data_IF_169813695609
#
_entry.id   IF_169813695609
#
_cell.length_a   1.000
_cell.length_b   1.000
_cell.length_c   1.000
_cell.angle_alpha   90.00
_cell.angle_beta   90.00
_cell.angle_gamma   90.00
#
_symmetry.space_group_name_H-M   'P 1'
#
loop_
_entity.id
_entity.type
_entity.pdbx_description
1 polymer ?
#
# COMPACT_ATOMS: atom_id res chain seq x y z
N UNK A 1 21.40 11.83 64.12
CA UNK A 1 21.76 12.60 64.88
C UNK A 1 21.66 13.95 63.98
N UNK A 2 20.68 14.39 63.67
CA UNK A 2 20.27 15.80 64.10
C UNK A 2 20.96 16.93 63.66
N UNK A 3 20.19 17.64 62.55
CA UNK A 3 19.66 19.01 63.00
C UNK A 3 20.76 19.99 62.03
N UNK A 4 19.96 21.33 61.69
CA UNK A 4 18.87 21.57 61.61
C UNK A 4 19.34 23.42 60.75
N UNK A 5 18.06 23.96 59.71
CA UNK A 5 17.89 24.82 59.10
C UNK A 5 17.70 26.10 60.34
N UNK A 6 18.79 27.50 59.83
CA UNK A 6 17.34 28.26 59.57
C UNK A 6 18.01 29.05 58.50
N UNK A 7 16.78 29.91 57.91
CA UNK A 7 16.79 31.41 57.23
C UNK A 7 16.24 31.89 58.22
N UNK A 8 16.18 33.29 58.32
CA UNK A 8 15.70 34.25 57.23
C UNK A 8 16.37 36.19 56.81
N UNK A 9 15.48 36.56 56.23
CA UNK A 9 14.95 37.86 56.25
C UNK A 9 16.47 38.89 56.03
N UNK A 10 15.79 40.11 55.06
CA UNK A 10 14.59 40.98 54.89
C UNK A 10 14.70 42.08 54.00
N UNK A 11 14.22 42.55 53.03
CA UNK A 11 13.95 43.61 52.18
C UNK A 11 14.30 44.59 53.27
N UNK A 12 14.77 45.84 52.86
CA UNK A 12 13.07 46.96 51.66
C UNK A 12 14.05 48.29 50.81
N UNK A 13 12.90 48.76 49.79
CA UNK A 13 12.80 50.26 50.27
C UNK A 13 13.13 50.39 48.60
N UNK A 14 12.23 51.02 47.69
CA UNK A 14 11.96 51.87 46.44
C UNK A 14 12.04 53.11 47.11
N UNK A 15 12.10 54.41 46.98
CA UNK A 15 11.71 55.02 45.40
C UNK A 15 12.64 56.28 44.52
N UNK A 16 12.21 56.05 43.52
CA UNK A 16 11.46 57.20 43.08
C UNK A 16 12.03 58.13 41.48
N UNK A 17 10.64 57.79 40.46
CA UNK A 17 10.46 58.70 39.73
C UNK A 17 11.51 59.77 38.84
N UNK A 18 10.80 59.67 37.37
CA UNK A 18 10.97 60.83 36.76
C UNK A 18 10.79 60.67 35.22
N UNK A 19 9.56 60.25 35.00
CA UNK A 19 8.81 61.05 33.71
C UNK A 19 9.84 61.26 32.03
N UNK A 20 9.01 60.86 30.96
CA UNK A 20 8.38 61.75 29.86
C UNK A 20 9.60 61.75 28.74
N UNK A 21 9.31 60.47 27.48
CA UNK A 21 8.80 61.12 26.29
C UNK A 21 8.23 59.79 25.35
N UNK A 22 7.29 60.41 25.43
CA UNK A 22 6.74 59.93 23.60
C UNK A 22 7.63 59.74 22.71
N UNK A 23 7.61 58.85 22.28
CA UNK A 23 7.91 58.69 20.72
C UNK A 23 7.35 57.83 19.88
N UNK A 24 5.82 58.28 18.81
CA UNK A 24 5.12 57.06 18.38
C UNK A 24 6.14 56.69 17.16
N UNK A 25 6.72 55.28 17.30
CA UNK A 25 7.04 54.71 16.34
C UNK A 25 5.69 54.12 15.45
N UNK A 26 6.24 54.37 13.34
CA UNK A 26 5.31 53.96 12.33
C UNK A 26 4.62 52.81 12.54
N UNK A 27 2.99 52.68 12.57
CA UNK A 27 2.95 51.59 12.09
C UNK A 27 3.40 50.79 10.97
N UNK A 28 3.85 49.37 11.59
CA UNK A 28 4.12 48.19 10.92
C UNK A 28 3.02 48.20 10.06
N UNK A 29 3.37 47.74 8.83
CA UNK A 29 2.20 47.33 7.88
C UNK A 29 2.52 45.67 7.66
N UNK A 30 0.80 45.96 7.52
CA UNK A 30 0.44 43.73 8.00
C UNK A 30 2.01 42.99 7.31
N UNK A 31 2.59 42.49 7.70
CA UNK A 31 2.99 40.93 6.92
C UNK A 31 2.49 40.11 6.16
N UNK A 32 2.75 40.53 5.41
CA UNK A 32 1.75 38.94 3.76
C UNK A 32 2.30 37.68 4.78
N UNK A 33 1.34 36.78 4.36
CA UNK A 33 1.20 35.61 5.21
C UNK A 33 2.73 34.93 4.91
N UNK A 34 3.61 34.48 5.49
CA UNK A 34 4.52 33.51 5.44
C UNK A 34 3.59 31.95 4.84
N UNK A 35 3.99 32.15 2.91
CA UNK A 35 3.95 30.99 2.13
C UNK A 35 4.04 29.21 2.97
N UNK A 36 3.40 28.72 3.50
CA UNK A 36 4.19 27.62 4.01
C UNK A 36 4.73 27.04 2.80
N UNK A 37 6.09 26.64 3.08
CA UNK A 37 7.13 25.85 2.26
C UNK A 37 6.57 24.84 1.48
N UNK A 38 6.00 24.91 0.58
CA UNK A 38 4.94 24.04 -0.72
C UNK A 38 6.76 22.62 -0.45
N UNK A 39 6.08 21.48 -0.34
CA UNK A 39 6.69 20.53 0.31
C UNK A 39 6.86 20.10 -1.45
N UNK A 40 8.55 19.33 -1.49
CA UNK A 40 8.35 19.44 -2.70
C UNK A 40 8.29 17.94 -2.89
N UNK A 41 7.43 17.86 -4.03
CA UNK A 41 7.17 16.91 -4.21
C UNK A 41 7.66 15.82 -4.90
N UNK A 42 7.81 14.74 -4.16
CA UNK A 42 8.93 13.41 -4.03
C UNK A 42 8.36 12.70 -5.35
N UNK A 43 9.61 11.94 -5.95
CA UNK A 43 9.32 11.01 -7.14
C UNK A 43 8.44 10.06 -6.09
N UNK A 44 7.50 9.09 -7.21
CA UNK A 44 7.22 7.38 -6.70
C UNK A 44 7.50 6.87 -6.99
N UNK A 45 8.34 5.68 -6.74
CA UNK A 45 8.61 4.54 -7.24
C UNK A 45 8.27 3.19 -6.63
N UNK A 46 7.38 2.83 -7.22
CA UNK A 46 6.94 1.48 -7.49
C UNK A 46 7.80 0.21 -7.81
N UNK A 47 8.29 -0.54 -6.68
CA UNK A 47 8.91 -1.85 -7.02
C UNK A 47 8.20 -2.76 -6.50
N UNK A 48 8.05 -3.56 -7.96
CA UNK A 48 6.79 -4.76 -8.38
C UNK A 48 7.57 -6.38 -7.96
N UNK A 49 7.02 -7.02 -7.73
CA UNK A 49 7.18 -8.69 -7.51
C UNK A 49 5.65 -9.49 -8.45
N UNK A 50 6.37 -10.24 -9.27
CA UNK A 50 5.08 -11.11 -9.60
C UNK A 50 5.48 -12.44 -9.86
N UNK A 51 4.60 -13.27 -9.97
CA UNK A 51 5.20 -14.67 -10.22
C UNK A 51 6.14 -15.48 -9.88
N UNK A 52 6.74 -15.23 -9.09
CA UNK A 52 7.95 -15.73 -8.26
C UNK A 52 7.94 -17.13 -8.20
N UNK A 53 6.91 -17.58 -7.79
CA UNK A 53 6.75 -19.26 -7.46
C UNK A 53 7.85 -20.26 -6.57
N UNK A 54 7.90 -19.67 -5.70
CA UNK A 54 8.63 -19.94 -4.11
C UNK A 54 10.29 -19.88 -4.94
N UNK A 55 10.74 -19.06 -5.55
CA UNK A 55 12.39 -18.73 -5.99
C UNK A 55 12.92 -17.57 -4.61
N UNK A 56 13.42 -18.37 -3.62
CA UNK A 56 13.86 -18.12 -2.86
C UNK A 56 15.36 -17.67 -3.01
N UNK A 57 15.89 -18.68 -3.47
CA UNK A 57 17.66 -18.88 -3.43
C UNK A 57 17.85 -18.39 -4.74
N UNK A 58 18.57 -17.47 -4.32
CA UNK A 58 19.58 -17.00 -5.44
C UNK A 58 20.18 -18.26 -6.38
N UNK A 59 19.78 -18.12 -7.76
CA UNK A 59 20.33 -18.83 -8.67
C UNK A 59 20.85 -18.06 -10.12
N UNK A 60 21.41 -18.58 -11.24
CA UNK A 60 21.16 -18.34 -12.24
C UNK A 60 19.85 -17.67 -12.97
N UNK A 61 20.09 -16.84 -13.46
CA UNK A 61 18.46 -15.51 -13.84
C UNK A 61 17.90 -15.36 -12.78
N UNK A 62 17.97 -15.56 -11.45
CA UNK A 62 17.14 -15.24 -10.22
C UNK A 62 18.12 -14.67 -9.15
N UNK A 63 17.26 -13.64 -8.89
CA UNK A 63 18.16 -12.69 -7.97
C UNK A 63 18.29 -13.45 -6.54
N UNK A 64 17.12 -13.81 -6.22
CA UNK A 64 16.86 -14.43 -4.50
C UNK A 64 16.15 -13.43 -3.57
N UNK A 65 15.61 -13.61 -2.72
CA UNK A 65 14.49 -13.21 -1.97
C UNK A 65 15.85 -11.74 -0.67
N UNK A 66 17.26 -12.51 -0.47
CA UNK A 66 18.19 -12.29 0.15
C UNK A 66 18.45 -11.12 -0.17
N UNK A 67 18.90 -11.09 -1.89
CA UNK A 67 19.25 -9.70 -2.11
C UNK A 67 18.04 -8.76 -2.64
N UNK A 68 16.91 -9.21 -2.99
CA UNK A 68 15.75 -8.31 -3.56
C UNK A 68 15.70 -7.33 -2.10
N UNK A 69 15.62 -8.15 -1.21
CA UNK A 69 15.41 -7.24 0.01
C UNK A 69 16.38 -6.35 0.88
N UNK A 70 17.50 -6.72 -0.30
CA UNK A 70 18.89 -5.75 0.00
C UNK A 70 18.15 -3.60 -1.16
N UNK A 71 17.67 -4.52 -2.28
CA UNK A 71 17.06 -3.45 -3.43
C UNK A 71 16.60 -3.17 -2.73
N UNK A 72 15.40 -3.41 -2.03
CA UNK A 72 14.21 -3.14 -1.40
C UNK A 72 14.96 -1.85 -0.41
N UNK A 73 15.28 -2.17 0.73
CA UNK A 73 16.09 -1.33 1.13
C UNK A 73 17.22 -0.28 1.06
N UNK A 74 17.48 -0.55 -0.22
CA UNK A 74 18.28 1.05 -0.76
C UNK A 74 17.93 1.93 -1.56
N UNK A 75 16.53 1.62 -2.01
CA UNK A 75 15.04 2.56 -2.82
C UNK A 75 14.81 3.02 -1.60
N UNK A 76 14.37 2.04 -0.33
CA UNK A 76 13.47 3.11 0.55
C UNK A 76 13.95 3.81 0.95
N UNK A 77 15.69 4.02 1.50
CA UNK A 77 16.40 4.87 1.92
C UNK A 77 16.94 6.17 1.59
N UNK A 78 16.58 5.87 -0.37
CA UNK A 78 16.55 7.56 -0.27
C UNK A 78 15.56 8.62 -0.09
N UNK A 79 15.78 9.52 0.49
CA UNK A 79 14.93 10.79 0.90
C UNK A 79 14.29 11.63 0.30
N UNK A 80 14.29 12.08 -1.12
CA UNK A 80 14.03 12.04 -2.49
C UNK A 80 12.57 11.07 -3.00
N UNK A 81 12.18 10.44 -2.98
CA UNK A 81 11.19 9.69 -3.16
C UNK A 81 10.48 8.68 -1.88
N UNK A 82 9.09 8.45 -2.38
CA UNK A 82 8.39 7.67 -1.87
C UNK A 82 8.46 6.21 -2.79
N UNK A 83 8.56 5.30 -1.78
CA UNK A 83 8.93 4.14 -2.20
C UNK A 83 7.04 3.13 -2.16
N UNK A 84 6.83 2.58 -2.81
CA UNK A 84 5.96 1.44 -2.59
C UNK A 84 6.48 0.21 -2.96
N UNK A 85 6.33 -0.83 -2.34
CA UNK A 85 6.95 -1.90 -2.55
C UNK A 85 5.25 -3.30 -2.55
N UNK A 86 5.42 -4.03 -3.73
CA UNK A 86 3.66 -4.50 -3.59
C UNK A 86 4.05 -6.33 -4.23
N UNK A 87 3.06 -6.82 -4.73
CA UNK A 87 3.66 -8.39 -5.15
C UNK A 87 2.37 -8.48 -6.07
N UNK A 88 2.33 -8.79 -7.47
CA UNK A 88 1.05 -8.95 -8.15
C UNK A 88 0.51 -10.86 -8.21
N UNK A 89 1.08 -11.31 -7.29
CA UNK A 89 0.42 -12.83 -6.84
C UNK A 89 1.13 -13.69 -7.49
N UNK A 90 1.25 -15.02 -7.48
CA UNK A 90 1.94 -16.51 -7.40
C UNK A 90 2.94 -16.00 -7.06
N UNK A 91 2.91 -16.19 -5.43
CA UNK A 91 4.20 -15.72 -5.32
C UNK A 91 4.82 -17.22 -4.10
N UNK A 92 3.63 -17.78 -3.83
CA UNK A 92 4.10 -18.99 -2.65
C UNK A 92 4.00 -20.32 -3.10
N UNK A 93 3.87 -20.67 -4.34
CA UNK A 93 4.00 -22.00 -5.17
C UNK A 93 4.73 -22.07 -5.82
N UNK A 94 5.40 -23.30 -6.30
CA UNK A 94 6.58 -23.41 -7.47
C UNK A 94 7.86 -24.47 -6.88
N UNK A 95 8.65 -23.89 -6.09
CA UNK A 95 9.95 -24.56 -5.77
C UNK A 95 9.80 -25.47 -4.55
N UNK A 96 10.50 -26.57 -4.41
CA UNK A 96 10.27 -27.40 -3.41
C UNK A 96 10.50 -26.98 -1.85
N UNK A 97 11.45 -25.65 -2.20
CA UNK A 97 11.56 -25.19 -1.00
C UNK A 97 10.46 -24.26 0.04
N UNK A 98 9.66 -23.80 -1.25
CA UNK A 98 8.73 -23.34 -0.96
C UNK A 98 7.48 -24.45 -0.31
N UNK A 99 7.22 -25.48 -1.48
CA UNK A 99 5.79 -25.79 -1.21
C UNK A 99 6.17 -26.97 -0.19
N UNK A 100 7.07 -26.91 0.55
CA UNK A 100 7.80 -27.97 1.53
C UNK A 100 6.63 -27.34 3.15
N UNK A 101 6.49 -25.93 3.04
CA UNK A 101 6.11 -25.03 4.08
C UNK A 101 4.17 -25.19 3.13
N UNK A 102 4.21 -25.65 2.13
CA UNK A 102 2.79 -24.88 1.82
C UNK A 102 3.10 -23.28 1.53
N UNK A 103 4.47 -22.56 1.20
CA UNK A 103 4.29 -21.35 0.94
C UNK A 103 4.80 -20.60 1.86
N UNK A 104 4.55 -20.77 3.24
CA UNK A 104 4.03 -20.50 4.53
C UNK A 104 5.38 -19.46 4.61
N UNK A 105 6.96 -20.52 4.42
CA UNK A 105 8.00 -19.80 4.71
C UNK A 105 8.88 -18.74 4.27
N UNK A 106 7.87 -18.65 2.89
CA UNK A 106 8.28 -17.20 1.95
C UNK A 106 7.21 -16.08 2.51
N UNK A 107 5.94 -16.57 2.66
CA UNK A 107 4.83 -15.48 3.19
C UNK A 107 5.44 -14.82 4.07
N UNK A 108 6.18 -15.99 5.45
CA UNK A 108 7.38 -14.91 6.51
C UNK A 108 8.59 -14.22 6.17
N UNK A 109 8.97 -14.35 4.80
CA UNK A 109 9.92 -14.14 4.20
C UNK A 109 9.16 -12.64 3.51
N UNK A 110 8.38 -12.51 2.87
CA UNK A 110 8.17 -10.99 2.78
C UNK A 110 7.42 -10.35 3.36
N UNK A 111 7.32 -11.14 4.82
CA UNK A 111 6.98 -10.18 5.90
C UNK A 111 8.10 -9.00 6.50
N UNK A 112 9.42 -9.94 6.54
CA UNK A 112 10.64 -9.12 6.85
C UNK A 112 11.09 -8.74 5.92
N UNK A 113 10.54 -8.80 4.44
CA UNK A 113 10.69 -7.53 3.55
C UNK A 113 9.89 -6.03 3.82
N UNK A 114 8.87 -6.04 4.48
CA UNK A 114 7.78 -4.94 4.60
C UNK A 114 7.05 -4.54 3.27
N UNK A 115 6.54 -5.82 2.68
CA UNK A 115 5.89 -5.47 1.52
C UNK A 115 4.33 -4.53 2.14
N UNK A 116 4.19 -3.93 1.02
CA UNK A 116 2.86 -3.24 1.46
C UNK A 116 1.30 -3.59 1.02
N UNK A 117 1.81 -3.96 0.17
CA UNK A 117 0.55 -4.79 -0.16
C UNK A 117 1.28 -6.04 -1.28
N UNK A 118 -0.21 -7.10 -1.53
CA UNK A 118 -0.10 -8.21 -2.40
C UNK A 118 -1.66 -8.51 -2.78
N UNK A 119 -1.68 -9.10 -4.20
CA UNK A 119 -2.58 -9.84 -4.74
C UNK A 119 -2.58 -10.82 -4.88
N UNK A 120 -3.81 -11.29 -4.51
CA UNK A 120 -4.04 -13.01 -4.90
C UNK A 120 -3.67 -13.59 -6.24
N UNK A 121 -2.76 -14.60 -6.74
CA UNK A 121 -2.97 -15.16 -7.95
C UNK A 121 -3.33 -16.23 -7.95
N UNK A 122 -3.17 -16.76 -8.72
CA UNK A 122 -4.45 -18.23 -9.19
C UNK A 122 -3.31 -19.54 -8.46
N UNK A 123 -2.34 -19.31 -8.47
CA UNK A 123 -1.80 -20.74 -7.44
C UNK A 123 -1.10 -20.27 -6.35
N UNK A 124 -1.92 -18.95 -5.72
CA UNK A 124 -2.25 -18.89 -4.12
C UNK A 124 -3.60 -20.62 -3.66
N UNK A 125 -3.97 -20.65 -4.50
CA UNK A 125 -4.99 -21.67 -4.49
C UNK A 125 -4.45 -23.19 -4.78
N UNK A 126 -3.40 -23.50 -5.02
CA UNK A 126 -2.80 -24.60 -5.32
C UNK A 126 -2.91 -25.38 -3.92
N UNK A 127 -2.58 -25.52 -3.14
CA UNK A 127 -2.40 -25.77 -1.50
C UNK A 127 -3.75 -25.89 -1.02
N UNK A 128 -5.27 -25.47 -1.48
CA UNK A 128 -6.50 -25.68 -1.14
C UNK A 128 -6.75 -24.54 -0.83
N UNK A 129 -8.18 -24.01 -0.68
CA UNK A 129 -8.90 -22.78 -0.07
C UNK A 129 -8.54 -22.64 1.49
N UNK A 130 -8.27 -23.66 2.14
CA UNK A 130 -8.05 -23.63 3.74
C UNK A 130 -6.42 -22.89 3.59
N UNK A 131 -5.77 -23.21 3.17
CA UNK A 131 -4.23 -22.53 3.10
C UNK A 131 -4.03 -21.32 2.37
N UNK A 132 -4.87 -20.99 1.29
CA UNK A 132 -5.01 -19.64 0.49
C UNK A 132 -5.88 -18.72 1.75
N UNK A 133 -6.57 -19.14 2.52
CA UNK A 133 -7.19 -17.99 3.65
C UNK A 133 -5.74 -18.45 4.91
N UNK A 134 -5.45 -18.98 4.89
CA UNK A 134 -4.08 -18.87 6.28
C UNK A 134 -3.26 -17.82 5.61
N UNK A 135 -2.70 -17.93 4.58
CA UNK A 135 -2.06 -16.84 3.94
C UNK A 135 -2.48 -14.98 4.76
N UNK A 136 -3.85 -15.13 4.83
CA UNK A 136 -4.60 -13.75 5.09
C UNK A 136 -4.22 -13.24 6.72
N UNK A 137 -3.47 -14.74 7.17
CA UNK A 137 -4.08 -14.38 8.69
C UNK A 137 -1.66 -14.61 9.19
N UNK A 138 -1.07 -15.44 8.24
CA UNK A 138 0.40 -14.75 8.58
C UNK A 138 1.36 -13.35 7.57
N UNK A 139 0.19 -13.25 6.75
CA UNK A 139 1.06 -11.89 6.23
C UNK A 139 0.72 -10.75 7.06
N UNK A 140 1.51 -9.65 7.52
CA UNK A 140 1.58 -8.79 7.68
C UNK A 140 1.30 -7.45 7.35
N UNK A 141 0.84 -8.14 5.97
CA UNK A 141 0.49 -6.75 4.78
C UNK A 141 -0.44 -7.63 4.19
N UNK A 142 -1.49 -6.40 3.30
CA UNK A 142 -2.93 -6.83 3.06
C UNK A 142 -2.90 -7.98 1.97
N UNK A 143 -3.65 -8.99 2.13
CA UNK A 143 -3.95 -9.75 0.48
C UNK A 143 -4.71 -9.34 -0.07
N UNK A 144 -4.87 -9.05 -1.08
CA UNK A 144 -6.22 -8.00 -1.88
C UNK A 144 -6.79 -9.52 -3.08
N UNK A 145 -7.93 -9.22 -3.09
CA UNK A 145 -8.56 -9.51 -4.49
C UNK A 145 -9.98 -8.90 -4.22
N UNK A 146 -10.58 -8.28 -5.32
CA UNK A 146 -11.75 -7.73 -5.52
C UNK A 146 -12.97 -8.44 -6.02
N UNK A 147 -12.24 -9.42 -6.89
CA UNK A 147 -13.11 -10.37 -7.63
C UNK A 147 -13.22 -11.93 -6.69
N UNK A 148 -12.78 -11.92 -5.63
CA UNK A 148 -13.00 -13.76 -5.57
C UNK A 148 -13.71 -13.69 -4.47
N UNK A 149 -15.26 -14.70 -4.29
CA UNK A 149 -16.32 -14.93 -3.79
C UNK A 149 -16.53 -15.76 -3.19
N UNK A 150 -16.75 -16.30 -1.67
CA UNK A 150 -17.45 -17.41 -1.22
C UNK A 150 -18.76 -17.29 -0.65
N UNK A 151 -20.01 -17.74 -0.94
CA UNK A 151 -20.90 -17.83 0.17
C UNK A 151 -21.40 -16.38 0.22
N UNK A 152 -21.34 -15.75 -1.30
CA UNK A 152 -21.62 -13.94 -1.72
C UNK A 152 -20.90 -13.31 -1.02
N UNK A 153 -19.98 -13.25 -0.44
CA UNK A 153 -19.13 -12.56 0.19
C UNK A 153 -17.69 -12.49 -0.09
N UNK A 154 -17.18 -11.03 -0.29
CA UNK A 154 -15.44 -11.31 -1.10
C UNK A 154 -14.85 -11.84 0.09
N UNK A 155 -14.02 -12.84 -0.30
CA UNK A 155 -12.82 -13.82 0.31
C UNK A 155 -11.18 -12.80 1.09
N UNK A 156 -11.10 -11.90 0.27
CA UNK A 156 -9.83 -11.13 0.78
C UNK A 156 -10.75 -9.89 0.89
N UNK A 157 -9.40 -9.00 1.32
CA UNK A 157 -10.12 -7.75 0.78
C UNK A 157 -9.73 -7.26 -0.15
N UNK A 158 -10.76 -6.34 -1.25
CA UNK A 158 -10.57 -5.90 -2.31
C UNK A 158 -9.52 -4.62 -2.30
N UNK A 159 -9.49 -3.92 -1.69
CA UNK A 159 -8.34 -3.04 -1.44
C UNK A 159 -8.07 -2.57 -0.33
N UNK A 160 -7.14 -1.36 -0.42
CA UNK A 160 -6.31 -0.56 0.72
C UNK A 160 -5.96 0.43 0.80
N UNK A 161 -5.52 1.00 1.57
CA UNK A 161 -4.95 2.36 1.65
C UNK A 161 -3.60 2.72 2.01
N UNK A 162 -2.08 2.51 1.22
CA UNK A 162 -1.28 2.94 1.77
C UNK A 162 -0.62 4.47 1.59
N UNK A 163 -0.58 4.71 3.31
CA UNK A 163 0.06 5.78 3.35
C UNK A 163 1.91 5.72 3.77
N UNK A 164 2.53 5.90 3.19
CA UNK A 164 3.75 6.17 3.31
C UNK A 164 4.63 7.58 4.17
N UNK A 165 3.62 8.34 3.91
CA UNK A 165 4.38 9.79 4.69
C UNK A 165 2.74 10.28 5.36
N UNK A 166 2.48 9.80 6.62
CA UNK A 166 1.79 10.47 7.87
C UNK A 166 1.37 12.14 7.62
N UNK A 167 2.63 12.77 7.54
CA UNK A 167 2.26 14.07 7.33
C UNK A 167 1.96 15.24 6.29
N UNK A 168 2.01 14.23 5.04
CA UNK A 168 1.55 14.90 4.04
C UNK A 168 0.24 14.08 3.40
N UNK A 169 -0.60 15.09 3.27
CA UNK A 169 -2.29 14.67 2.56
C UNK A 169 -2.14 14.38 1.09
N UNK A 170 -3.00 13.89 0.60
CA UNK A 170 -3.05 13.40 -1.06
C UNK A 170 -1.99 12.67 -1.51
N UNK A 171 -0.89 12.05 -1.13
CA UNK A 171 -0.16 11.49 -1.49
C UNK A 171 -0.12 9.59 -0.96
N UNK A 172 -1.53 9.45 -0.44
CA UNK A 172 -1.54 8.06 -0.37
C UNK A 172 -2.00 7.41 -1.55
N UNK A 173 -1.59 5.91 -1.39
CA UNK A 173 -2.19 4.86 -2.60
C UNK A 173 -3.10 4.20 -2.01
N UNK A 174 -4.33 4.44 -3.38
CA UNK A 174 -5.08 2.95 -3.43
C UNK A 174 -4.97 2.09 -3.91
N UNK A 175 -4.66 0.79 -3.28
CA UNK A 175 -3.77 -0.29 -4.19
C UNK A 175 -5.30 -1.63 -4.25
N UNK A 176 -5.52 -1.89 -5.01
CA UNK A 176 -6.56 -2.55 -5.05
C UNK A 176 -5.71 -3.83 -6.34
N UNK A 177 -6.41 -5.12 -5.55
CA UNK A 177 -5.98 -6.23 -5.86
C UNK A 177 -7.15 -7.44 -7.14
N UNK A 178 -6.61 -7.77 -8.16
CA UNK A 178 -7.57 -8.74 -9.06
C UNK A 178 -7.06 -9.64 -9.59
N UNK A 179 -7.51 -10.83 -9.35
CA UNK A 179 -7.28 -11.98 -9.45
C UNK A 179 -7.88 -12.85 -11.14
N UNK A 180 -7.21 -13.20 -11.72
CA UNK A 180 -8.14 -14.00 -13.10
C UNK A 180 -8.94 -15.10 -12.64
N UNK A 181 -9.94 -14.45 -13.47
CA UNK A 181 -11.12 -16.05 -13.61
C UNK A 181 -10.49 -17.28 -14.37
N UNK A 182 -9.59 -17.13 -14.84
CA UNK A 182 -8.97 -18.74 -15.18
C UNK A 182 -8.71 -19.30 -14.12
N UNK A 183 -8.78 -18.86 -12.61
CA UNK A 183 -8.18 -19.25 -11.67
C UNK A 183 -9.17 -20.70 -11.20
N UNK A 184 -10.06 -21.03 -11.87
CA UNK A 184 -11.22 -21.81 -11.67
C UNK A 184 -10.77 -23.30 -12.46
N UNK A 185 -10.04 -23.17 -13.21
CA UNK A 185 -9.60 -23.79 -14.30
C UNK A 185 -7.91 -24.18 -14.15
N UNK A 186 -6.94 -22.94 -13.96
CA UNK A 186 -5.49 -23.35 -13.91
C UNK A 186 -4.91 -23.63 -12.41
N UNK A 187 -6.10 -23.78 -11.08
CA UNK A 187 -5.77 -24.93 -10.39
C UNK A 187 -6.95 -25.98 -10.30
N UNK A 188 -6.37 -26.72 -9.26
CA UNK A 188 -6.88 -28.19 -9.28
C UNK A 188 -8.75 -27.92 -8.90
N UNK A 189 -9.72 -28.51 -9.36
CA UNK A 189 -10.64 -27.58 -8.93
C UNK A 189 -11.69 -27.69 -7.78
N UNK A 190 -10.83 -28.96 -6.94
CA UNK A 190 -11.03 -29.31 -5.76
C UNK A 190 -11.20 -27.67 -4.80
N UNK A 191 -9.41 -27.23 -5.25
CA UNK A 191 -8.93 -26.32 -4.32
C UNK A 191 -9.84 -25.22 -4.31
N UNK A 192 -10.32 -24.61 -5.40
CA UNK A 192 -11.60 -23.85 -5.60
C UNK A 192 -12.90 -23.67 -5.45
N UNK A 193 -13.57 -25.30 -4.88
CA UNK A 193 -14.75 -25.61 -4.74
C UNK A 193 -15.19 -24.72 -4.22
N UNK A 194 -16.73 -24.18 -4.51
CA UNK A 194 -17.40 -22.92 -3.88
C UNK A 194 -16.95 -21.31 -3.50
N UNK A 195 -15.65 -21.08 -4.73
CA UNK A 195 -15.06 -20.22 -4.89
C UNK A 195 -15.81 -19.63 -6.30
N UNK A 196 -15.89 -18.18 -6.50
CA UNK A 196 -16.75 -17.63 -7.77
C UNK A 196 -15.21 -16.31 -8.09
N UNK A 197 -15.31 -16.65 -8.80
CA UNK A 197 -14.31 -15.32 -9.94
C UNK A 197 -14.87 -14.58 -10.68
N UNK A 198 -15.01 -13.32 -10.30
CA UNK A 198 -16.07 -12.61 -11.12
C UNK A 198 -15.54 -11.14 -11.77
N UNK A 199 -16.28 -10.90 -13.03
CA UNK A 199 -15.27 -10.19 -14.10
C UNK A 199 -14.56 -9.08 -13.83
N UNK A 200 -13.13 -8.86 -13.93
CA UNK A 200 -11.95 -8.54 -13.32
C UNK A 200 -12.55 -6.51 -13.54
N UNK A 201 -12.90 -6.48 -14.69
CA UNK A 201 -13.37 -4.80 -14.76
C UNK A 201 -14.05 -4.45 -13.84
N UNK A 202 -15.65 -5.30 -14.74
CA UNK A 202 -16.64 -4.90 -13.54
C UNK A 202 -16.33 -4.34 -11.67
N UNK A 203 -15.46 -5.18 -11.66
CA UNK A 203 -15.32 -5.35 -9.56
C UNK A 203 -14.33 -4.44 -9.54
N UNK A 204 -13.09 -4.24 -10.39
CA UNK A 204 -12.41 -2.89 -10.09
C UNK A 204 -13.09 -1.92 -10.46
N UNK A 205 -13.68 -1.44 -11.36
CA UNK A 205 -14.66 -0.70 -11.17
C UNK A 205 -15.86 0.07 -9.91
N UNK A 206 -16.19 -0.92 -9.13
CA UNK A 206 -16.95 -1.01 -8.78
C UNK A 206 -16.15 -0.68 -7.29
N UNK A 207 -15.03 -1.77 -6.86
CA UNK A 207 -14.06 -0.63 -6.17
C UNK A 207 -13.93 0.54 -5.92
N UNK A 208 -13.69 0.81 -6.99
CA UNK A 208 -13.24 3.01 -7.46
C UNK A 208 -14.37 3.58 -6.99
N UNK A 209 -15.50 2.84 -6.98
CA UNK A 209 -16.61 3.24 -6.69
C UNK A 209 -17.00 3.26 -5.09
N UNK A 210 -16.78 2.21 -4.34
CA UNK A 210 -16.54 1.87 -2.92
C UNK A 210 -15.64 2.88 -2.75
N UNK A 211 -14.43 2.64 -2.98
CA UNK A 211 -13.34 3.47 -2.29
C UNK A 211 -13.39 5.54 -2.45
N UNK A 212 -13.99 5.31 -3.48
CA UNK A 212 -14.38 6.77 -3.58
C UNK A 212 -15.44 8.02 -2.88
N UNK A 213 -16.39 6.76 -2.73
CA UNK A 213 -17.88 6.98 -1.74
C UNK A 213 -17.48 6.93 -0.37
N UNK A 214 -16.61 6.42 0.22
CA UNK A 214 -16.05 5.99 1.32
C UNK A 214 -14.94 7.41 1.54
N UNK A 215 -13.78 7.42 0.56
CA UNK A 215 -12.92 8.72 0.65
C UNK A 215 -13.97 10.20 1.22
N UNK A 216 -14.34 10.27 0.53
CA UNK A 216 -15.49 11.22 0.12
C UNK A 216 -16.55 12.05 1.58
N UNK A 217 -16.96 10.82 2.43
CA UNK A 217 -17.82 10.70 3.58
C UNK A 217 -16.44 10.86 4.55
N UNK A 218 -15.48 10.70 4.38
CA UNK A 218 -14.26 11.37 5.43
C UNK A 218 -13.25 12.53 5.21
N UNK A 219 -13.72 13.16 4.24
CA UNK A 219 -13.15 14.11 4.12
C UNK A 219 -12.33 14.55 2.76
N UNK A 220 -11.44 13.08 2.22
CA UNK A 220 -10.69 12.93 1.30
C UNK A 220 -10.83 12.35 0.11
N UNK A 221 -9.83 12.83 -0.70
CA UNK A 221 -9.55 12.44 -1.98
C UNK A 221 -8.15 11.79 -2.99
N UNK A 222 -8.37 10.64 -2.71
CA UNK A 222 -7.15 9.73 -3.24
C UNK A 222 -6.87 10.51 -4.91
N UNK A 223 -5.48 10.38 -5.34
CA UNK A 223 -5.11 11.30 -6.40
C UNK A 223 -3.91 9.90 -6.92
N UNK A 224 -3.51 9.05 -6.40
CA UNK A 224 -2.78 7.39 -6.60
C UNK A 224 -3.85 6.36 -6.75
N UNK A 225 -3.75 5.44 -7.79
CA UNK A 225 -4.47 4.09 -7.69
C UNK A 225 -3.29 3.05 -8.59
N UNK A 226 -2.79 2.16 -7.28
CA UNK A 226 -2.31 1.04 -7.70
C UNK A 226 -3.44 -0.43 -8.28
N UNK A 227 -3.54 -0.55 -9.25
CA UNK A 227 -4.17 -2.10 -9.35
C UNK A 227 -3.09 -3.33 -9.93
N UNK A 228 -3.25 -3.94 -8.72
CA UNK A 228 -2.44 -5.35 -8.93
C UNK A 228 -3.11 -6.41 -9.49
N UNK A 229 -2.74 -6.66 -11.11
CA UNK A 229 -3.49 -7.45 -11.98
C UNK A 229 -3.23 -8.60 -12.22
N UNK A 230 -3.64 -9.56 -11.32
CA UNK A 230 -3.28 -10.78 -11.94
C UNK A 230 -4.27 -11.62 -12.69
N UNK A 231 -3.67 -11.28 -14.02
CA UNK A 231 -4.34 -11.32 -15.43
C UNK A 231 -3.66 -11.77 -16.34
N UNK A 232 -4.12 -12.19 -17.30
CA UNK A 232 -2.98 -12.73 -18.62
C UNK A 232 -3.20 -11.30 -19.87
N UNK A 233 -2.07 -11.58 -19.85
CA UNK A 233 -1.20 -10.95 -21.19
C UNK A 233 -1.24 -10.76 -22.12
N UNK A 234 -1.52 -12.19 -22.99
CA UNK A 234 -1.36 -12.29 -24.23
C UNK A 234 -2.39 -12.90 -24.85
N UNK A 235 -2.35 -13.64 -26.13
CA UNK A 235 -3.93 -14.10 -26.98
C UNK A 235 -4.27 -15.33 -26.43
N UNK A 236 -3.92 -15.80 -26.07
CA UNK A 236 -4.44 -17.43 -24.94
C UNK A 236 -5.36 -16.90 -23.87
N UNK A 237 -4.79 -15.81 -23.47
CA UNK A 237 -5.97 -15.11 -22.49
C UNK A 237 -7.78 -14.55 -23.18
N UNK A 238 -8.49 -14.95 -22.84
CA UNK A 238 -9.93 -14.24 -22.38
C UNK A 238 -9.71 -12.38 -22.97
N UNK A 239 -9.71 -11.89 -24.14
CA UNK A 239 -9.55 -10.50 -24.02
C UNK A 239 -10.30 -9.71 -22.94
N UNK A 240 -11.23 -10.17 -22.25
CA UNK A 240 -12.13 -9.36 -21.30
C UNK A 240 -10.87 -9.34 -20.14
N UNK A 241 -10.31 -10.29 -19.80
CA UNK A 241 -9.29 -11.23 -18.91
C UNK A 241 -7.80 -10.25 -18.79
N UNK A 242 -7.57 -9.94 -20.03
CA UNK A 242 -6.38 -9.35 -19.96
C UNK A 242 -6.29 -7.80 -19.47
N UNK A 243 -4.65 -7.59 -18.44
CA UNK A 243 -3.98 -6.68 -17.85
C UNK A 243 -4.76 -5.58 -18.70
N UNK A 244 -4.33 -5.14 -20.18
CA UNK A 244 -4.15 -4.36 -21.14
C UNK A 244 -5.86 -4.05 -21.24
N UNK A 245 -6.78 -4.99 -21.79
CA UNK A 245 -7.99 -4.55 -21.29
C UNK A 245 -8.70 -3.84 -20.60
N UNK A 246 -7.99 -4.29 -18.95
CA UNK A 246 -8.41 -3.29 -17.84
C UNK A 246 -7.86 -2.15 -17.54
N UNK A 247 -6.62 -2.39 -18.15
CA UNK A 247 -6.30 -0.72 -18.07
C UNK A 247 -6.81 0.03 -18.82
N UNK A 248 -7.32 -0.04 -20.03
CA UNK A 248 -8.19 0.75 -21.46
C UNK A 248 -9.20 1.16 -20.59
N UNK A 249 -10.08 0.22 -20.07
CA UNK A 249 -10.92 0.13 -19.15
C UNK A 249 -11.27 1.36 -18.25
N UNK A 250 -9.95 1.31 -17.32
CA UNK A 250 -9.94 2.57 -16.50
C UNK A 250 -9.43 3.51 -16.68
N UNK A 251 -8.60 3.91 -17.91
CA UNK A 251 -8.39 5.06 -18.79
C UNK A 251 -10.10 6.01 -18.91
N UNK A 252 -11.00 4.80 -19.27
CA UNK A 252 -12.15 5.96 -20.16
C UNK A 252 -13.17 5.55 -18.09
N UNK A 253 -12.73 5.59 -17.10
CA UNK A 253 -13.26 5.67 -15.98
C UNK A 253 -13.54 6.75 -15.50
N UNK A 254 -14.72 7.92 -15.67
CA UNK A 254 -14.80 9.19 -15.13
C UNK A 254 -14.40 9.40 -13.61
N UNK A 255 -14.60 8.27 -12.86
CA UNK A 255 -14.14 8.54 -11.73
C UNK A 255 -12.39 8.69 -11.48
N UNK A 256 -11.96 8.01 -12.12
CA UNK A 256 -10.33 8.23 -12.27
C UNK A 256 -9.86 9.35 -13.38
N UNK A 257 -10.59 10.02 -14.01
CA UNK A 257 -10.12 11.24 -14.71
C UNK A 257 -9.20 12.24 -13.49
N UNK A 258 -8.10 12.63 -14.40
CA UNK A 258 -7.24 13.33 -13.74
C UNK A 258 -6.33 12.43 -12.38
N UNK A 259 -6.27 11.10 -12.06
CA UNK A 259 -6.26 10.71 -11.43
C UNK A 259 -4.92 9.81 -12.13
N UNK A 260 -3.46 9.16 -11.17
CA UNK A 260 -2.55 9.05 -11.35
C UNK A 260 -3.10 6.94 -11.32
N UNK A 261 -2.82 6.40 -12.44
CA UNK A 261 -3.53 4.85 -12.17
C UNK A 261 -2.48 4.62 -13.11
N UNK A 262 -1.73 3.18 -12.56
CA UNK A 262 -0.73 2.30 -12.53
C UNK A 262 -1.33 0.91 -12.46
N UNK A 263 -1.22 -0.38 -13.61
CA UNK A 263 -1.98 -0.93 -13.75
C UNK A 263 -0.28 -2.28 -13.49
N UNK A 264 -0.39 -3.23 -12.65
CA UNK A 264 1.15 -4.01 -12.16
C UNK A 264 0.30 -5.43 -13.07
#
# INVERSE_FOLDING_TARGET
>A
ATSATPAPVESPAVPETSTTSEAIAPAEAPSAPAESPKSEEKDTVILHTNDVHGRIVEEKGVIGDAKLATVIEQERAKTNQTTLVVDAGDAFQGLPISNSSKGEARAKILNEMDYDAMAVGNHEFDFGLDEAKKYKEILKFPLLSSNTYVDGARLFQASTIVDKNKDVEGDEFVVIGVTTPETATKTHPKNVKGVTFTEPIEEVNKVVEEVQAKAKAEGKDYKHYVVLAHLGVDTTTPVAWRGSTLAEALSKNPLLKGKRVTVI
#
